data_IF_424003346700
#
_entry.id   IF_424003346700
#
_cell.length_a   1.000
_cell.length_b   1.000
_cell.length_c   1.000
_cell.angle_alpha   90.00
_cell.angle_beta   90.00
_cell.angle_gamma   90.00
#
_symmetry.space_group_name_H-M   'P 1'
#
loop_
_entity.id
_entity.type
_entity.pdbx_description
1 polymer ?
#
# COMPACT_ATOMS: atom_id res chain seq x y z
N UNK A 1 19.38 39.68 29.63
CA UNK A 1 18.81 38.04 28.92
C UNK A 1 19.55 38.62 27.01
N UNK A 2 20.19 37.57 26.12
CA UNK A 2 20.68 38.38 25.15
C UNK A 2 19.70 38.39 23.91
N UNK A 3 19.30 39.61 23.14
CA UNK A 3 18.31 39.25 21.95
C UNK A 3 18.18 38.34 20.97
N UNK A 4 19.43 37.72 21.17
CA UNK A 4 19.78 36.71 19.94
C UNK A 4 19.21 35.62 20.66
N UNK A 5 19.05 34.83 21.54
CA UNK A 5 18.19 33.97 22.46
C UNK A 5 17.27 33.97 22.08
N UNK A 6 16.42 35.22 22.70
CA UNK A 6 14.69 35.49 22.16
C UNK A 6 14.84 35.05 20.93
N UNK A 7 15.28 35.72 19.68
CA UNK A 7 15.19 35.75 18.42
C UNK A 7 15.14 34.22 17.77
N UNK A 8 15.72 33.57 18.33
CA UNK A 8 16.32 32.23 17.91
C UNK A 8 14.78 31.13 18.58
N UNK A 9 14.81 31.62 20.19
CA UNK A 9 13.64 30.73 20.92
C UNK A 9 12.23 30.93 20.15
N UNK A 10 11.56 32.48 19.66
CA UNK A 10 10.82 32.67 18.89
C UNK A 10 10.79 32.01 17.46
N UNK A 11 11.86 31.54 16.06
CA UNK A 11 12.20 31.27 15.73
C UNK A 11 11.71 29.46 15.69
N UNK A 12 12.03 28.93 16.67
CA UNK A 12 12.04 27.71 17.08
C UNK A 12 10.31 27.40 17.38
N UNK A 13 9.69 28.36 18.25
CA UNK A 13 8.02 27.91 18.11
C UNK A 13 7.33 28.39 17.16
N UNK A 14 7.52 29.46 15.98
CA UNK A 14 6.89 29.59 14.80
C UNK A 14 7.05 27.92 14.19
N UNK A 15 8.35 27.51 13.86
CA UNK A 15 8.37 26.22 13.50
C UNK A 15 7.46 25.06 13.83
N UNK A 16 7.66 25.11 15.62
CA UNK A 16 6.48 24.36 15.62
C UNK A 16 5.07 24.06 15.45
N UNK A 17 4.74 25.74 15.53
CA UNK A 17 3.25 25.65 15.04
C UNK A 17 3.27 25.68 13.69
N UNK A 18 3.87 25.62 12.86
CA UNK A 18 3.88 25.68 11.58
C UNK A 18 4.13 23.86 11.63
N UNK A 19 4.52 23.14 11.77
CA UNK A 19 4.65 21.19 11.68
C UNK A 19 3.26 20.67 12.48
N UNK A 20 2.58 21.75 13.75
CA UNK A 20 1.49 21.41 14.26
C UNK A 20 0.17 21.89 13.13
N UNK A 21 0.37 22.71 12.44
CA UNK A 21 -1.10 23.35 11.51
C UNK A 21 -0.87 22.43 10.37
N UNK A 22 0.73 21.78 9.86
CA UNK A 22 0.16 20.41 8.57
C UNK A 22 -0.12 19.05 9.29
N UNK A 23 -0.58 18.84 10.47
CA UNK A 23 -1.36 17.75 10.87
C UNK A 23 -2.44 17.93 10.65
N UNK A 24 -3.08 19.35 10.76
CA UNK A 24 -4.49 19.67 10.66
C UNK A 24 -4.75 19.21 9.32
N UNK A 25 -3.79 19.57 7.85
CA UNK A 25 -4.07 19.78 6.72
C UNK A 25 -4.35 18.16 6.42
N UNK A 26 -3.30 17.69 7.06
CA UNK A 26 -3.40 16.23 6.76
C UNK A 26 -5.20 15.60 7.16
N UNK A 27 -5.00 15.82 8.32
CA UNK A 27 -6.30 15.35 9.16
C UNK A 27 -7.81 15.60 7.62
N UNK A 28 -7.71 16.88 7.31
CA UNK A 28 -8.89 16.79 6.43
C UNK A 28 -8.80 15.80 5.22
N UNK A 29 -7.46 15.65 4.47
CA UNK A 29 -6.97 15.13 3.44
C UNK A 29 -7.81 13.57 3.81
N UNK A 30 -6.95 13.20 4.65
CA UNK A 30 -7.69 11.82 5.48
C UNK A 30 -9.15 11.60 5.07
N UNK A 31 -9.90 12.76 5.63
CA UNK A 31 -11.84 12.39 5.98
C UNK A 31 -12.03 12.66 4.82
N UNK A 32 -11.32 13.07 3.78
CA UNK A 32 -11.65 13.15 2.14
C UNK A 32 -11.47 12.03 1.49
N UNK A 33 -10.59 11.62 2.03
CA UNK A 33 -10.05 10.16 1.40
C UNK A 33 -10.77 9.36 1.73
N UNK A 34 -11.39 9.02 3.13
CA UNK A 34 -12.50 8.31 3.54
C UNK A 34 -13.71 8.60 2.40
N UNK A 35 -14.29 9.41 2.33
CA UNK A 35 -15.38 9.95 1.46
C UNK A 35 -15.88 9.28 0.02
N UNK A 36 -14.31 9.42 -0.48
CA UNK A 36 -14.14 9.14 -1.76
C UNK A 36 -14.49 7.26 -1.53
N UNK A 37 -13.17 6.82 -0.69
CA UNK A 37 -13.48 5.63 -0.90
C UNK A 37 -15.08 5.07 0.02
N UNK A 38 -15.77 5.37 0.43
CA UNK A 38 -16.87 5.13 0.90
C UNK A 38 -17.40 5.07 -0.35
N UNK A 39 -17.68 6.25 -1.26
CA UNK A 39 -18.43 6.34 -2.42
C UNK A 39 -18.05 5.02 -3.19
N UNK A 40 -16.69 4.99 -3.41
CA UNK A 40 -16.70 3.65 -4.42
C UNK A 40 -16.90 2.37 -3.91
N UNK A 41 -16.60 2.08 -2.72
CA UNK A 41 -17.57 1.00 -2.19
C UNK A 41 -19.26 0.93 -2.36
N UNK A 42 -19.87 2.26 -2.04
CA UNK A 42 -21.25 0.99 -2.92
C UNK A 42 -21.73 1.19 -3.80
N UNK A 43 -20.46 2.02 -4.93
CA UNK A 43 -20.54 1.30 -5.78
C UNK A 43 -20.24 -0.02 -6.63
N UNK A 44 -19.57 -0.70 -5.64
CA UNK A 44 -18.32 -1.87 -6.22
C UNK A 44 -19.06 -3.18 -6.38
N UNK A 45 -19.88 -3.39 -6.23
CA UNK A 45 -21.12 -4.70 -6.09
C UNK A 45 -21.40 -4.71 -7.96
N UNK A 46 -21.25 -3.16 -8.65
CA UNK A 46 -22.06 -3.16 -10.32
C UNK A 46 -20.39 -3.16 -10.97
N UNK A 47 -19.49 -3.19 -10.75
CA UNK A 47 -17.94 -2.92 -11.41
C UNK A 47 -17.80 -4.85 -12.02
N UNK A 48 -17.62 -4.39 -13.09
CA UNK A 48 -17.24 -5.47 -13.91
C UNK A 48 -15.52 -5.60 -13.24
N UNK A 49 -14.85 -6.98 -13.83
CA UNK A 49 -13.53 -7.16 -13.51
C UNK A 49 -12.45 -6.44 -13.72
N UNK A 50 -12.67 -5.75 -15.10
CA UNK A 50 -11.57 -4.52 -14.80
C UNK A 50 -11.23 -3.85 -13.41
N UNK A 51 -12.24 -3.36 -13.93
CA UNK A 51 -12.83 -2.05 -12.52
C UNK A 51 -12.32 -2.56 -11.26
N UNK A 52 -12.62 -3.70 -11.10
CA UNK A 52 -12.51 -4.06 -9.60
C UNK A 52 -10.77 -4.21 -9.21
N UNK A 53 -10.31 -4.76 -10.08
CA UNK A 53 -8.57 -5.00 -9.99
C UNK A 53 -8.16 -3.14 -10.42
N UNK A 54 -8.91 -2.79 -11.01
CA UNK A 54 -7.99 -1.28 -11.03
C UNK A 54 -8.61 -0.11 -9.41
N UNK A 55 -9.72 -0.73 -8.83
CA UNK A 55 -9.66 -0.37 -7.84
C UNK A 55 -9.02 -0.88 -6.61
N UNK A 56 -9.22 -2.55 -6.62
CA UNK A 56 -8.10 -2.58 -5.37
C UNK A 56 -6.66 -2.12 -5.54
N UNK A 57 -6.18 -1.68 -6.34
CA UNK A 57 -4.76 -1.35 -6.99
C UNK A 57 -4.94 -0.25 -6.27
N UNK A 58 -5.43 0.84 -6.63
CA UNK A 58 -6.04 1.93 -6.06
C UNK A 58 -6.03 1.94 -4.60
N UNK A 59 -7.13 1.44 -3.60
CA UNK A 59 -6.83 0.88 -2.33
C UNK A 59 -5.61 0.68 -1.69
N UNK A 60 -4.78 -0.55 -2.31
CA UNK A 60 -3.28 -0.82 -1.94
C UNK A 60 -2.75 0.16 -2.41
N UNK A 61 -2.44 1.29 -3.19
CA UNK A 61 -1.64 2.38 -3.52
C UNK A 61 -1.63 3.38 -2.32
N UNK A 62 -3.26 3.55 -1.84
CA UNK A 62 -3.74 4.67 -0.74
C UNK A 62 -2.76 3.69 0.76
N UNK A 63 -3.37 2.47 1.03
CA UNK A 63 -3.00 1.79 2.12
C UNK A 63 -1.59 1.50 2.20
N UNK A 64 -0.97 2.01 1.56
CA UNK A 64 0.82 1.51 1.36
C UNK A 64 1.26 3.07 1.76
N UNK A 65 0.46 4.12 1.24
CA UNK A 65 0.83 4.97 1.47
C UNK A 65 1.05 5.40 2.98
N UNK A 66 -0.58 5.51 3.47
CA UNK A 66 -1.17 6.10 4.82
C UNK A 66 -0.38 5.39 6.01
N UNK A 67 0.52 3.96 5.71
CA UNK A 67 1.54 2.97 6.45
C UNK A 67 2.29 3.63 6.62
N UNK A 68 3.41 4.08 5.21
CA UNK A 68 4.68 5.00 5.24
C UNK A 68 4.71 6.08 6.49
N UNK A 69 3.49 6.73 5.65
CA UNK A 69 3.19 8.56 6.64
C UNK A 69 3.26 8.26 8.27
N UNK A 70 2.70 6.83 8.80
CA UNK A 70 2.59 6.58 9.95
C UNK A 70 3.80 6.01 10.62
N UNK A 71 4.25 5.73 9.54
CA UNK A 71 6.18 4.91 9.92
C UNK A 71 6.68 5.97 10.17
N UNK A 72 6.36 7.31 9.65
CA UNK A 72 7.51 8.42 9.80
C UNK A 72 6.77 8.96 10.98
N UNK A 73 5.59 9.31 10.79
CA UNK A 73 4.81 10.06 12.27
C UNK A 73 5.54 9.22 13.62
N UNK A 74 5.43 7.62 13.47
CA UNK A 74 6.66 7.11 14.75
C UNK A 74 8.20 7.33 14.55
N UNK A 75 8.58 7.64 13.72
CA UNK A 75 10.18 8.12 13.62
C UNK A 75 10.11 9.87 14.14
N UNK A 76 9.00 10.50 14.09
CA UNK A 76 9.14 12.10 14.53
C UNK A 76 9.20 12.23 16.03
N UNK A 77 10.23 12.76 16.63
CA UNK A 77 10.63 13.33 17.82
C UNK A 77 9.69 14.13 18.54
N UNK A 78 9.23 15.07 17.75
CA UNK A 78 8.01 16.11 18.27
C UNK A 78 6.51 15.20 18.48
N UNK A 79 6.38 13.98 17.30
CA UNK A 79 5.08 13.13 17.99
C UNK A 79 5.60 12.54 19.07
N UNK A 80 7.01 11.78 19.42
CA UNK A 80 7.66 10.49 20.26
C UNK A 80 7.33 11.48 21.77
N UNK A 81 7.51 13.02 21.57
CA UNK A 81 7.30 13.95 22.74
C UNK A 81 5.90 14.32 23.53
N UNK A 82 4.92 13.71 22.95
CA UNK A 82 3.44 13.97 23.41
C UNK A 82 2.58 12.72 22.94
N UNK A 83 2.99 11.42 22.33
CA UNK A 83 2.47 10.10 22.12
C UNK A 83 2.47 9.60 23.65
N UNK A 84 1.30 8.69 24.66
CA UNK A 84 0.99 7.99 25.23
C UNK A 84 1.05 6.77 25.13
N UNK A 85 1.44 5.68 26.10
CA UNK A 85 1.31 4.58 25.73
C UNK A 85 -0.12 4.10 25.43
N UNK A 86 -1.11 4.19 26.21
CA UNK A 86 -2.50 3.96 25.67
C UNK A 86 -2.86 4.42 24.00
N UNK A 87 -2.22 5.87 23.37
CA UNK A 87 -2.22 5.88 22.26
C UNK A 87 -1.90 4.75 21.14
N UNK A 88 -0.28 4.28 22.03
CA UNK A 88 0.15 3.40 21.22
C UNK A 88 0.00 1.73 21.06
N UNK A 89 -0.74 1.30 22.25
CA UNK A 89 -1.63 0.24 22.42
C UNK A 89 -2.96 0.34 21.18
N UNK A 90 -3.28 1.60 21.22
CA UNK A 90 -4.56 1.77 19.92
C UNK A 90 -4.23 1.43 18.44
N UNK A 91 -3.09 1.89 18.08
CA UNK A 91 -2.47 2.29 16.85
C UNK A 91 -1.62 0.41 16.89
N UNK A 92 -1.19 -0.14 17.97
CA UNK A 92 -0.77 -1.59 17.45
C UNK A 92 -2.03 -2.20 17.39
N UNK A 93 -2.95 -2.14 18.11
CA UNK A 93 -4.38 -2.78 17.92
C UNK A 93 -4.99 -3.14 16.65
N UNK A 94 -4.29 -1.84 16.18
CA UNK A 94 -5.28 -2.03 14.75
C UNK A 94 -4.31 -2.01 14.15
N UNK A 95 -3.02 -1.53 13.81
CA UNK A 95 -1.92 -2.04 12.87
C UNK A 95 -2.18 -3.58 12.91
N UNK A 96 -2.38 -4.71 14.03
CA UNK A 96 -2.22 -5.72 14.15
C UNK A 96 -3.33 -6.56 13.19
N UNK A 97 -4.27 -5.69 13.52
CA UNK A 97 -5.63 -6.30 12.86
C UNK A 97 -5.38 -6.42 11.55
N UNK A 98 -4.95 -5.31 10.88
CA UNK A 98 -4.89 -5.23 9.44
C UNK A 98 -3.79 -5.98 8.93
N UNK A 99 -3.13 -6.02 9.55
CA UNK A 99 -1.41 -7.01 9.18
C UNK A 99 -2.45 -8.42 9.26
N UNK A 100 -3.18 -9.22 10.25
CA UNK A 100 -3.54 -10.24 10.04
C UNK A 100 -4.45 -10.64 9.12
N UNK A 101 -5.40 -9.42 8.78
CA UNK A 101 -6.50 -9.67 7.94
C UNK A 101 -5.87 -9.79 6.46
N UNK A 102 -4.70 -9.27 6.11
CA UNK A 102 -4.19 -8.45 4.74
C UNK A 102 -3.28 -10.08 4.63
N UNK A 103 -2.82 -10.90 5.62
CA UNK A 103 -1.84 -12.25 5.61
C UNK A 103 -3.28 -13.32 5.36
N UNK A 104 -3.95 -13.50 6.01
CA UNK A 104 -5.26 -14.64 5.46
C UNK A 104 -5.80 -14.76 4.63
N UNK A 105 -5.91 -12.78 3.63
CA UNK A 105 -6.46 -12.56 2.33
C UNK A 105 -5.40 -13.10 1.46
N UNK A 106 -4.24 -13.06 1.73
CA UNK A 106 -3.11 -13.25 0.59
C UNK A 106 -3.36 -14.91 0.38
N UNK A 107 -2.77 -15.13 1.74
CA UNK A 107 -2.61 -17.18 2.08
C UNK A 107 -4.10 -17.69 0.99
N UNK A 108 -5.44 -17.16 1.53
CA UNK A 108 -6.27 -17.70 0.95
C UNK A 108 -6.53 -17.66 -0.72
N UNK A 109 -6.57 -16.03 -0.98
CA UNK A 109 -6.50 -15.90 -2.69
C UNK A 109 -5.31 -16.35 -3.03
N UNK A 110 -4.18 -16.51 -3.01
CA UNK A 110 -2.84 -17.32 -3.84
C UNK A 110 -3.30 -18.58 -3.76
N UNK A 111 -3.34 -19.50 -2.78
CA UNK A 111 -4.07 -20.91 -2.86
C UNK A 111 -5.21 -21.08 -3.51
N UNK A 112 -5.97 -20.37 -3.78
CA UNK A 112 -7.03 -20.63 -4.60
C UNK A 112 -6.77 -20.32 -5.81
N UNK A 113 -5.96 -19.37 -6.44
CA UNK A 113 -5.45 -19.20 -7.87
C UNK A 113 -4.69 -20.45 -8.31
N UNK A 114 -3.28 -21.02 -7.22
CA UNK A 114 -2.59 -21.88 -7.52
C UNK A 114 -3.89 -23.42 -7.90
N UNK A 115 -4.73 -23.11 -6.98
CA UNK A 115 -5.45 -24.59 -7.27
C UNK A 115 -5.94 -24.82 -8.72
N UNK A 116 -6.99 -23.52 -8.72
CA UNK A 116 -8.12 -23.36 -10.42
C UNK A 116 -6.74 -23.22 -11.10
N UNK A 117 -5.17 -22.76 -11.19
CA UNK A 117 -4.43 -22.97 -12.08
C UNK A 117 -4.49 -24.79 -12.25
N UNK A 118 -3.69 -25.48 -11.37
CA UNK A 118 -3.52 -26.91 -11.24
C UNK A 118 -4.85 -27.76 -12.35
N UNK A 119 -5.68 -27.23 -11.65
CA UNK A 119 -7.29 -27.27 -12.41
C UNK A 119 -7.45 -27.24 -13.49
N UNK A 120 -7.21 -26.03 -14.37
CA UNK A 120 -6.94 -26.04 -15.48
C UNK A 120 -5.92 -26.71 -16.42
N UNK A 121 -4.59 -26.62 -16.07
CA UNK A 121 -4.04 -27.17 -16.54
C UNK A 121 -3.53 -28.95 -16.70
N UNK A 122 -4.57 -29.56 -15.62
CA UNK A 122 -4.82 -30.89 -15.82
C UNK A 122 -5.87 -31.15 -16.87
N UNK A 123 -7.19 -29.78 -17.10
CA UNK A 123 -8.28 -30.44 -17.95
C UNK A 123 -7.66 -29.97 -19.06
N UNK A 124 -6.19 -29.86 -19.75
CA UNK A 124 -5.38 -29.72 -20.96
C UNK A 124 -5.98 -28.27 -20.94
N UNK A 125 -6.30 -27.51 -20.36
CA UNK A 125 -6.80 -24.91 -20.90
C UNK A 125 -5.47 -25.28 -20.40
N UNK A 126 -4.44 -24.26 -20.85
CA UNK A 126 -3.39 -23.52 -20.81
C UNK A 126 -3.67 -21.91 -21.18
N UNK A 127 -3.63 -21.03 -20.09
CA UNK A 127 -4.22 -19.78 -20.80
C UNK A 127 -3.22 -18.93 -21.93
N UNK A 128 -3.99 -18.21 -22.78
CA UNK A 128 -3.36 -18.14 -24.08
C UNK A 128 -2.07 -17.56 -23.84
N UNK A 129 -2.29 -16.76 -22.94
CA UNK A 129 -0.84 -15.63 -22.39
C UNK A 129 0.36 -16.45 -22.12
N UNK A 130 0.24 -17.55 -21.08
CA UNK A 130 1.23 -18.51 -20.88
C UNK A 130 1.76 -18.97 -22.03
N UNK A 131 0.64 -19.28 -23.00
CA UNK A 131 1.23 -20.27 -24.10
C UNK A 131 2.49 -19.48 -25.14
N UNK A 132 1.66 -17.57 -25.07
CA UNK A 132 2.75 -16.96 -26.02
C UNK A 132 4.05 -16.72 -25.22
N UNK A 133 3.60 -16.72 -23.84
CA UNK A 133 5.19 -16.60 -23.26
C UNK A 133 5.92 -17.15 -23.05
N UNK A 134 5.68 -18.69 -23.18
CA UNK A 134 6.55 -20.23 -23.49
C UNK A 134 6.69 -19.74 -25.30
N UNK A 135 6.65 -19.87 -26.17
CA UNK A 135 6.70 -19.80 -27.68
C UNK A 135 7.72 -18.77 -27.54
N UNK A 136 7.69 -17.12 -27.17
CA UNK A 136 9.05 -16.58 -27.06
C UNK A 136 10.10 -16.49 -26.31
N UNK A 137 9.64 -17.09 -25.26
CA UNK A 137 11.11 -18.35 -24.76
C UNK A 137 11.74 -19.48 -25.43
N UNK A 138 10.71 -20.34 -26.36
CA UNK A 138 11.58 -20.81 -26.74
C UNK A 138 12.18 -20.46 -28.25
N UNK A 139 11.51 -19.42 -28.76
CA UNK A 139 12.09 -18.76 -29.61
C UNK A 139 13.64 -17.86 -29.63
N UNK A 140 13.79 -17.59 -27.85
CA UNK A 140 14.57 -16.95 -27.54
C UNK A 140 16.18 -18.15 -27.55
N UNK A 141 15.28 -19.40 -26.87
CA UNK A 141 16.77 -20.44 -26.47
C UNK A 141 16.82 -21.26 -27.72
N UNK A 142 16.36 -21.04 -28.83
CA UNK A 142 16.77 -21.60 -30.25
C UNK A 142 17.52 -20.76 -30.61
N UNK A 143 17.53 -19.69 -31.06
CA UNK A 143 18.28 -18.63 -31.53
C UNK A 143 19.43 -18.69 -30.83
N UNK A 144 19.64 -18.51 -29.17
CA UNK A 144 21.01 -18.94 -28.63
C UNK A 144 21.59 -20.21 -29.09
N UNK A 145 20.98 -20.91 -29.16
CA UNK A 145 21.48 -22.29 -29.31
C UNK A 145 22.04 -22.35 -31.04
N UNK A 146 21.41 -21.84 -31.76
CA UNK A 146 21.72 -21.55 -33.27
C UNK A 146 23.14 -20.74 -33.03
N UNK A 147 23.43 -19.57 -32.58
CA UNK A 147 24.55 -18.84 -32.42
C UNK A 147 25.74 -19.49 -31.70
N UNK A 148 25.45 -20.18 -31.06
CA UNK A 148 26.28 -21.13 -30.23
C UNK A 148 26.59 -22.31 -31.48
N UNK A 149 25.71 -22.58 -32.23
CA UNK A 149 26.48 -23.39 -32.83
C UNK A 149 26.90 -22.94 -34.45
N UNK A 150 27.37 -21.86 -34.14
CA UNK A 150 27.96 -21.10 -35.61
C UNK A 150 29.80 -20.65 -35.08
#
# INVERSE_FOLDING_TARGET
MNYSVVLKMVSDVSRLIAQLNSLSEWIEMQKATIETFKEINSTISEADRLTLVLLIRKAFDHILKTIREFDKWLENPLVLSYIDKEMLQEVWSAVFRLLIELLELDIKHTASVRDNAIKMLKSGKIPPIIMEFRRVRAEEEESREAVRRL
#
